data_IF_322152546107
#
_entry.id   IF_322152546107
#
_cell.length_a   1.000
_cell.length_b   1.000
_cell.length_c   1.000
_cell.angle_alpha   90.00
_cell.angle_beta   90.00
_cell.angle_gamma   90.00
#
_symmetry.space_group_name_H-M   'P 1'
#
loop_
_entity.id
_entity.type
_entity.pdbx_description
1 polymer ?
#
# COMPACT_ATOMS: atom_id res chain seq x y z
N UNK A 1 -7.43 -7.28 3.97
CA UNK A 1 -7.08 -7.21 2.76
C UNK A 1 -8.20 -6.52 1.90
N UNK A 2 -8.65 -5.84 1.44
CA UNK A 2 -10.05 -5.62 0.08
C UNK A 2 -10.11 -6.42 -0.14
N UNK A 3 -11.24 -7.29 -0.56
CA UNK A 3 -11.59 -8.12 -1.69
C UNK A 3 -11.19 -7.50 -3.04
N UNK A 4 -11.38 -8.46 -4.23
CA UNK A 4 -11.84 -8.29 -5.68
C UNK A 4 -12.27 -6.71 -5.79
N UNK A 5 -13.52 -6.85 -5.12
CA UNK A 5 -14.34 -5.85 -5.45
C UNK A 5 -13.67 -4.23 -5.40
N UNK A 6 -12.88 -4.28 -3.88
CA UNK A 6 -12.04 -2.89 -3.64
C UNK A 6 -10.74 -2.65 -4.50
N UNK A 7 -9.96 -3.76 -4.94
CA UNK A 7 -9.19 -3.67 -5.45
C UNK A 7 -9.25 -3.25 -6.86
N UNK A 8 -9.78 -4.26 -7.36
CA UNK A 8 -10.31 -3.59 -8.96
C UNK A 8 -11.28 -1.93 -8.87
N UNK A 9 -11.76 -1.52 -8.50
CA UNK A 9 -12.42 -0.13 -7.52
C UNK A 9 -11.36 0.61 -6.94
N UNK A 10 -10.42 0.52 -6.95
CA UNK A 10 -9.51 1.52 -5.79
C UNK A 10 -9.39 3.21 -6.61
N UNK A 11 -9.43 3.33 -7.58
CA UNK A 11 -9.25 4.25 -8.14
C UNK A 11 -10.73 4.91 -8.31
N UNK A 12 -11.86 4.55 -8.49
CA UNK A 12 -12.85 4.91 -8.38
C UNK A 12 -13.58 5.15 -7.07
N UNK A 13 -12.46 4.56 -5.85
CA UNK A 13 -13.13 4.66 -4.78
C UNK A 13 -12.49 5.82 -4.10
N UNK A 14 -11.06 5.92 -4.83
CA UNK A 14 -10.11 7.23 -4.30
C UNK A 14 -10.78 8.56 -5.20
N UNK A 15 -11.25 8.38 -6.15
CA UNK A 15 -12.06 9.75 -6.44
C UNK A 15 -13.23 10.10 -6.14
N UNK A 16 -13.83 9.20 -5.73
CA UNK A 16 -15.00 9.27 -4.59
C UNK A 16 -14.66 9.88 -3.60
N UNK A 17 -14.06 9.37 -3.02
CA UNK A 17 -13.75 9.55 -1.49
C UNK A 17 -13.11 10.96 -1.60
N UNK A 18 -12.27 11.56 -2.45
CA UNK A 18 -11.71 12.80 -3.19
C UNK A 18 -12.89 14.09 -3.23
N UNK A 19 -13.78 13.59 -4.04
CA UNK A 19 -14.98 14.26 -4.47
C UNK A 19 -15.68 14.69 -3.06
N UNK A 20 -16.13 13.96 -2.50
CA UNK A 20 -16.68 13.96 -1.39
C UNK A 20 -16.14 14.80 -0.38
N UNK A 21 -14.74 15.27 -0.75
CA UNK A 21 -13.92 15.68 0.49
C UNK A 21 -13.59 14.64 1.81
N UNK A 22 -13.61 13.26 1.72
CA UNK A 22 -13.61 12.63 2.52
C UNK A 22 -12.17 11.66 2.62
N UNK A 23 -11.23 11.89 4.28
CA UNK A 23 -10.42 11.36 4.34
C UNK A 23 -10.40 9.84 3.85
N UNK A 24 -8.84 8.98 3.41
CA UNK A 24 -9.16 8.10 2.79
C UNK A 24 -7.89 7.54 3.26
N UNK A 25 -8.32 5.78 4.00
CA UNK A 25 -6.93 4.93 3.94
C UNK A 25 -6.82 3.64 3.07
N UNK A 26 -5.51 3.55 2.95
CA UNK A 26 -5.68 1.73 1.93
C UNK A 26 -4.56 1.35 2.33
N UNK A 27 -4.28 0.36 1.84
CA UNK A 27 -3.35 -1.08 2.55
C UNK A 27 -2.46 -1.06 0.90
N UNK A 28 -2.56 -0.22 -0.19
CA UNK A 28 -1.76 -0.42 -1.37
C UNK A 28 -1.71 1.08 -1.69
N UNK A 29 -0.26 1.20 -2.24
CA UNK A 29 0.00 2.50 -2.28
C UNK A 29 -0.31 3.19 -3.99
N UNK A 30 -1.03 1.74 -4.74
CA UNK A 30 -1.43 2.35 -5.66
C UNK A 30 -2.77 3.23 -5.59
N UNK A 31 -3.79 2.59 -4.77
CA UNK A 31 -4.60 3.98 -4.37
C UNK A 31 -4.34 5.39 -4.26
N UNK A 32 -3.05 5.49 -3.76
CA UNK A 32 -2.35 6.74 -2.74
C UNK A 32 -2.22 7.53 -4.57
N UNK A 33 -1.37 6.37 -4.99
CA UNK A 33 -1.13 7.10 -6.72
C UNK A 33 -2.39 7.49 -7.51
N UNK A 34 -3.62 6.86 -7.50
CA UNK A 34 -5.06 7.10 -7.90
C UNK A 34 -5.46 8.37 -7.31
N UNK A 35 -5.09 8.79 -6.13
CA UNK A 35 -5.90 10.33 -5.41
C UNK A 35 -6.38 9.55 -4.30
N UNK A 36 -6.04 8.55 -3.80
CA UNK A 36 -6.61 8.46 -2.34
C UNK A 36 -5.18 9.38 -1.11
N UNK A 37 -6.01 9.14 0.17
CA UNK A 37 -4.72 10.18 0.85
C UNK A 37 -3.59 9.58 1.44
N UNK A 38 -4.10 8.40 2.26
CA UNK A 38 -3.40 8.01 2.63
C UNK A 38 -2.78 6.25 2.42
N UNK A 39 -1.76 5.56 2.49
CA UNK A 39 -1.79 3.75 2.52
C UNK A 39 -1.01 3.20 3.46
N UNK A 40 -1.02 2.40 4.38
CA UNK A 40 -0.16 1.80 5.04
C UNK A 40 -0.34 0.29 4.96
N UNK A 41 0.98 -0.26 4.21
CA UNK A 41 0.87 -1.84 3.87
C UNK A 41 2.22 -2.32 3.83
N UNK A 42 2.15 -3.63 3.42
CA UNK A 42 3.38 -4.30 3.18
C UNK A 42 3.98 -3.71 1.57
N UNK A 43 5.13 -3.81 1.60
CA UNK A 43 6.20 -3.35 -0.13
C UNK A 43 5.95 -4.23 -0.37
N UNK A 44 5.25 -4.22 -1.90
CA UNK A 44 4.51 -5.28 -2.49
C UNK A 44 5.98 -5.62 -3.26
N UNK A 45 6.22 -5.60 -3.49
CA UNK A 45 7.57 -5.67 -4.29
C UNK A 45 8.69 -5.73 -3.45
N UNK A 46 9.07 -5.94 -2.26
CA UNK A 46 9.57 -7.09 -1.36
C UNK A 46 9.12 -8.33 -1.57
N UNK A 47 8.24 -8.24 -0.97
CA UNK A 47 7.46 -9.00 -0.70
C UNK A 47 7.33 -10.16 -1.64
N UNK A 48 6.89 -9.82 -3.10
CA UNK A 48 7.08 -10.74 -4.52
C UNK A 48 8.63 -11.11 -4.83
N UNK A 49 10.29 -10.31 -4.43
CA UNK A 49 11.29 -10.67 -4.08
C UNK A 49 11.45 -11.99 -3.20
N UNK A 50 10.65 -11.69 -1.88
CA UNK A 50 10.48 -12.83 -0.80
C UNK A 50 9.92 -14.21 -1.35
N UNK A 51 9.10 -14.00 -2.24
CA UNK A 51 8.41 -15.15 -2.84
C UNK A 51 8.85 -15.66 -4.09
N UNK A 52 9.74 -15.05 -4.75
CA UNK A 52 10.34 -15.48 -5.98
C UNK A 52 12.03 -16.43 -5.15
N UNK A 53 12.18 -15.98 -4.29
CA UNK A 53 13.38 -16.58 -3.43
C UNK A 53 12.76 -18.25 -2.75
N UNK A 54 11.40 -18.72 -2.42
CA UNK A 54 10.88 -19.39 -2.50
C UNK A 54 10.24 -20.75 -3.75
N UNK A 55 9.88 -19.86 -4.66
CA UNK A 55 9.91 -20.79 -6.07
C UNK A 55 11.49 -21.42 -6.42
N UNK A 56 12.17 -20.39 -6.13
CA UNK A 56 13.73 -20.86 -6.53
C UNK A 56 14.26 -22.12 -5.62
N UNK A 57 13.87 -21.95 -4.34
CA UNK A 57 14.03 -23.32 -3.79
C UNK A 57 13.56 -24.63 -3.92
N UNK A 58 11.90 -24.34 -4.19
CA UNK A 58 11.08 -24.99 -5.28
C UNK A 58 11.48 -25.79 -6.10
N UNK A 59 11.83 -25.16 -6.86
CA UNK A 59 12.12 -25.51 -8.54
C UNK A 59 13.91 -26.63 -8.51
N UNK A 60 14.51 -26.06 -7.16
CA UNK A 60 15.95 -26.63 -7.08
C UNK A 60 15.36 -28.10 -6.53
N UNK A 61 14.09 -28.43 -5.91
CA UNK A 61 13.79 -29.45 -4.83
C UNK A 61 13.50 -29.27 -3.57
N UNK A 62 13.40 -28.54 -3.27
CA UNK A 62 12.65 -28.48 -1.77
C UNK A 62 11.65 -29.04 -1.42
N UNK A 63 10.55 -29.31 -0.81
CA UNK A 63 9.55 -29.66 -0.36
C UNK A 63 8.69 -28.71 0.18
N UNK A 64 7.75 -27.77 -0.77
CA UNK A 64 6.98 -27.11 -0.26
C UNK A 64 6.65 -26.90 1.26
N UNK A 65 6.16 -28.29 2.05
CA UNK A 65 6.13 -28.27 3.16
C UNK A 65 6.99 -28.33 4.31
N UNK A 66 8.26 -28.23 4.05
CA UNK A 66 9.43 -28.02 4.76
C UNK A 66 9.92 -26.51 4.82
N UNK A 67 9.31 -25.37 3.78
CA UNK A 67 9.96 -23.94 3.84
C UNK A 67 8.66 -23.49 4.85
N UNK A 68 9.44 -22.83 5.40
CA UNK A 68 8.35 -21.76 6.89
C UNK A 68 7.69 -20.72 5.83
N UNK A 69 6.19 -20.74 6.48
CA UNK A 69 5.71 -19.32 6.50
C UNK A 69 6.18 -18.32 6.90
N UNK A 70 6.79 -17.30 5.75
CA UNK A 70 7.27 -16.21 6.40
C UNK A 70 6.44 -14.93 6.48
N UNK A 71 6.85 -14.23 7.37
CA UNK A 71 5.47 -13.19 7.58
C UNK A 71 6.95 -11.71 7.02
N UNK A 72 5.75 -10.65 6.43
CA UNK A 72 6.14 -9.40 5.56
C UNK A 72 7.03 -8.83 6.79
N UNK A 73 8.25 -8.54 6.35
CA UNK A 73 9.07 -7.76 7.11
C UNK A 73 8.99 -5.91 6.58
N UNK A 74 8.50 -5.54 5.76
CA UNK A 74 8.97 -4.70 5.10
C UNK A 74 7.37 -3.48 4.86
N UNK A 75 7.60 -2.72 5.74
CA UNK A 75 6.13 -1.65 5.56
C UNK A 75 6.30 -0.29 4.64
N UNK A 76 5.26 0.31 3.93
CA UNK A 76 5.46 1.44 3.61
C UNK A 76 4.02 2.33 3.83
N UNK A 77 4.65 3.62 4.56
CA UNK A 77 3.27 4.22 4.52
C UNK A 77 3.56 5.78 3.77
N UNK A 78 2.59 6.65 3.01
CA UNK A 78 2.43 7.00 2.20
C UNK A 78 1.32 8.27 2.43
N UNK A 79 1.63 9.50 1.84
CA UNK A 79 0.92 10.58 2.03
C UNK A 79 1.10 11.16 0.80
N UNK A 80 -0.42 11.56 0.47
CA UNK A 80 -0.60 12.46 -0.70
C UNK A 80 -1.19 13.61 0.08
N UNK A 81 -0.43 14.61 -0.44
CA UNK A 81 -0.16 15.94 -0.22
C UNK A 81 -1.59 16.71 -0.93
N UNK A 82 -1.15 16.35 -1.88
CA UNK A 82 -1.88 17.14 -3.08
C UNK A 82 -3.59 16.73 -2.71
N UNK A 83 -3.67 15.57 -2.27
CA UNK A 83 -5.07 15.09 -1.99
C UNK A 83 -5.49 15.45 -0.40
N UNK A 84 -4.36 15.22 0.60
CA UNK A 84 -4.91 15.89 1.83
C UNK A 84 -5.36 17.80 1.71
N UNK A 85 -4.86 18.60 0.64
CA UNK A 85 -4.55 20.51 0.40
C UNK A 85 -6.66 20.35 -0.29
N UNK A 86 -6.26 19.13 -1.32
CA UNK A 86 -8.14 19.41 -1.69
C UNK A 86 -9.16 19.18 -1.04
N UNK A 87 -8.83 18.47 0.20
CA UNK A 87 -9.87 17.94 1.28
C UNK A 87 -9.91 18.73 2.44
N UNK A 88 -9.17 20.15 2.20
CA UNK A 88 -8.63 21.08 3.52
C UNK A 88 -8.33 20.33 4.58
N UNK A 89 -7.59 19.25 4.72
CA UNK A 89 -6.84 18.58 5.80
C UNK A 89 -5.49 18.71 5.86
N UNK A 90 -4.78 19.56 7.05
CA UNK A 90 -3.56 19.67 7.32
C UNK A 90 -3.06 18.48 8.30
N UNK A 91 -2.05 17.67 7.50
CA UNK A 91 -1.56 16.97 7.87
C UNK A 91 0.02 17.29 8.89
N UNK A 92 -0.02 16.53 10.51
CA UNK A 92 1.07 17.70 11.21
C UNK A 92 2.46 17.05 10.57
N UNK A 93 3.69 17.82 10.96
CA UNK A 93 4.86 17.38 10.29
C UNK A 93 5.02 16.20 11.19
N UNK A 94 4.87 16.10 12.43
CA UNK A 94 5.50 14.78 13.15
C UNK A 94 5.01 13.50 12.35
N UNK A 95 3.93 13.43 11.48
CA UNK A 95 3.43 12.41 10.52
C UNK A 95 4.02 12.36 9.28
N UNK A 96 3.99 13.42 8.92
CA UNK A 96 4.97 13.22 7.59
C UNK A 96 6.56 12.72 7.94
N UNK A 97 7.03 13.26 8.57
CA UNK A 97 8.40 12.94 9.19
C UNK A 97 8.75 10.86 9.10
N UNK A 98 7.22 10.61 9.22
CA UNK A 98 6.95 8.72 9.62
C UNK A 98 6.64 8.44 7.95
N UNK A 99 6.70 9.03 7.21
CA UNK A 99 5.94 8.48 5.76
C UNK A 99 7.55 8.08 5.31
N UNK A 100 7.20 6.90 4.24
CA UNK A 100 8.45 6.83 4.33
C UNK A 100 8.60 6.93 2.04
N UNK A 101 7.23 7.35 1.79
CA UNK A 101 6.98 8.62 0.79
C UNK A 101 6.01 9.54 0.83
N UNK A 102 6.17 10.44 0.41
CA UNK A 102 5.26 11.35 0.10
C UNK A 102 4.71 12.37 -1.47
N UNK A 103 3.65 12.33 -1.47
CA UNK A 103 3.53 12.70 -3.30
C UNK A 103 3.21 13.96 -2.65
N UNK A 104 3.34 14.65 -3.38
CA UNK A 104 3.39 16.65 -3.60
C UNK A 104 2.58 16.96 -4.97
#
# INVERSE_FOLDING_TARGET
PGGPLINGNESRIAGFALKSRLPSMFTRKSAVDAGGLISYGVDSLDHYRRAATYVDKILKGAKPADLPVEQPTKFEFVINLKTAKQIGLTIPQKVLIRADRVIR
#
